data_IF_852189826216
#
_entry.id   IF_852189826216
#
_cell.length_a   1.000
_cell.length_b   1.000
_cell.length_c   1.000
_cell.angle_alpha   90.00
_cell.angle_beta   90.00
_cell.angle_gamma   90.00
#
_symmetry.space_group_name_H-M   'P 1'
#
loop_
_entity.id
_entity.type
_entity.pdbx_description
1 polymer ?
#
# COMPACT_ATOMS: atom_id res chain seq x y z
N UNK A 1 0.46 40.18 -55.84
CA UNK A 1 -0.01 40.09 -54.44
C UNK A 1 -0.11 39.30 -53.76
N UNK A 2 0.35 37.93 -52.83
CA UNK A 2 0.52 36.78 -52.54
C UNK A 2 0.01 36.71 -51.08
N UNK A 3 -0.70 36.68 -50.34
CA UNK A 3 -1.23 36.62 -49.17
C UNK A 3 -1.17 35.54 -48.49
N UNK A 4 -0.35 35.27 -47.71
CA UNK A 4 0.41 34.06 -46.87
C UNK A 4 -0.73 34.22 -45.29
N UNK A 5 -1.71 33.33 -45.24
CA UNK A 5 -2.34 33.03 -44.09
C UNK A 5 -1.73 32.38 -43.25
N UNK A 6 -1.04 32.65 -42.12
CA UNK A 6 -0.47 31.70 -40.78
C UNK A 6 -1.49 31.11 -40.12
N UNK A 7 -1.48 30.10 -39.96
CA UNK A 7 -1.97 29.16 -38.85
C UNK A 7 -1.47 29.39 -37.58
N UNK A 8 -2.38 29.58 -36.56
CA UNK A 8 -1.48 29.34 -35.37
C UNK A 8 -2.14 27.88 -34.98
N UNK A 9 -1.48 27.37 -34.33
CA UNK A 9 -1.35 25.88 -33.56
C UNK A 9 -1.45 26.23 -32.34
N UNK A 10 -2.75 26.49 -31.65
CA UNK A 10 -2.65 26.69 -30.42
C UNK A 10 -2.60 25.22 -29.24
N UNK A 11 -1.20 25.09 -29.01
CA UNK A 11 -1.05 23.70 -28.20
C UNK A 11 -2.20 24.20 -26.67
N UNK A 12 -3.30 23.51 -26.42
CA UNK A 12 -3.61 22.78 -25.33
C UNK A 12 -2.48 22.55 -24.28
N UNK A 13 -2.02 23.00 -23.29
CA UNK A 13 -1.26 22.73 -21.98
C UNK A 13 -2.07 22.16 -21.29
N UNK A 14 -2.48 20.50 -21.39
CA UNK A 14 -2.66 20.18 -19.90
C UNK A 14 -1.97 20.20 -18.83
N UNK A 15 -2.65 21.43 -18.21
CA UNK A 15 -1.88 21.57 -16.67
C UNK A 15 -2.68 19.96 -15.83
N UNK A 16 -1.68 19.73 -15.52
CA UNK A 16 -1.35 18.29 -14.35
C UNK A 16 -1.52 19.01 -13.20
N UNK A 17 -2.62 19.06 -12.60
CA UNK A 17 -2.67 19.32 -11.27
C UNK A 17 -1.94 18.11 -10.25
N UNK A 18 -0.52 19.00 -9.39
CA UNK A 18 -0.43 18.02 -8.87
C UNK A 18 -0.95 17.83 -7.59
N UNK A 19 -1.35 16.14 -7.60
CA UNK A 19 -2.19 15.48 -6.29
C UNK A 19 -1.70 15.94 -5.22
N UNK A 20 -0.35 16.80 -4.74
CA UNK A 20 0.11 16.40 -3.46
C UNK A 20 -0.41 17.67 -2.54
N UNK A 21 -1.48 18.63 -3.36
CA UNK A 21 -2.31 19.62 -2.27
C UNK A 21 -3.31 19.51 -1.01
N UNK A 22 -3.29 17.64 -1.20
CA UNK A 22 -4.63 17.16 0.12
C UNK A 22 -3.38 17.06 1.25
N UNK A 23 -2.03 16.39 1.06
CA UNK A 23 -1.07 16.67 1.80
C UNK A 23 -0.28 17.63 2.52
N UNK A 24 -0.50 18.77 1.88
CA UNK A 24 0.10 19.56 2.60
C UNK A 24 -0.72 20.76 3.66
N UNK A 25 -1.88 20.31 3.85
CA UNK A 25 -2.73 21.41 4.85
C UNK A 25 -3.14 20.58 5.66
N UNK A 26 -2.94 19.25 5.76
CA UNK A 26 -3.37 18.69 7.26
C UNK A 26 -3.09 18.90 8.59
N UNK A 27 -3.63 19.36 9.57
CA UNK A 27 -2.97 19.57 10.77
C UNK A 27 -1.79 18.46 11.40
N UNK A 28 -1.10 19.92 12.65
CA UNK A 28 -0.10 19.00 12.94
C UNK A 28 -0.34 17.77 13.72
N UNK A 29 -1.39 18.08 14.11
CA UNK A 29 -1.61 16.71 15.06
C UNK A 29 -2.35 15.94 14.67
N UNK A 30 -2.48 15.71 13.57
CA UNK A 30 -3.34 15.27 12.53
C UNK A 30 -2.29 14.80 11.11
N UNK A 31 -1.06 14.58 11.06
CA UNK A 31 -0.44 14.53 9.50
C UNK A 31 -0.55 13.32 9.07
N UNK A 32 -1.22 12.65 8.95
CA UNK A 32 -1.52 11.26 8.39
C UNK A 32 -2.62 11.15 8.09
N UNK A 33 -2.85 11.21 6.59
CA UNK A 33 -4.76 10.54 6.03
C UNK A 33 -4.68 8.94 6.40
N UNK A 34 -6.01 8.42 6.30
CA UNK A 34 -6.43 7.21 6.40
C UNK A 34 -7.54 6.31 5.80
N UNK A 35 -6.44 5.29 5.17
CA UNK A 35 -7.00 4.26 4.54
C UNK A 35 -6.99 2.95 4.90
N UNK A 36 -8.26 2.13 4.07
CA UNK A 36 -8.75 1.20 3.79
C UNK A 36 -8.20 -0.56 3.31
N UNK A 37 -7.39 -1.39 3.95
CA UNK A 37 -7.19 -2.26 3.14
C UNK A 37 -8.15 -3.21 3.25
N UNK A 38 -8.62 -3.62 1.86
CA UNK A 38 -9.92 -4.84 2.40
C UNK A 38 -9.97 -5.87 2.51
N UNK A 39 -8.75 -6.34 3.00
CA UNK A 39 -8.31 -7.63 3.68
C UNK A 39 -9.11 -7.50 5.15
N UNK A 40 -9.20 -6.76 5.91
CA UNK A 40 -10.04 -5.80 7.08
C UNK A 40 -11.52 -6.73 6.94
N UNK A 41 -12.47 -6.80 6.18
CA UNK A 41 -13.37 -7.47 6.24
C UNK A 41 -13.69 -7.99 4.28
N UNK A 42 -12.54 -9.15 4.49
CA UNK A 42 -12.47 -9.94 3.62
C UNK A 42 -13.53 -11.73 3.76
N UNK A 43 -13.17 -11.24 5.06
CA UNK A 43 -14.63 -12.92 5.83
C UNK A 43 -15.35 -12.59 5.42
N UNK A 44 -16.44 -11.56 5.41
CA UNK A 44 -17.87 -10.73 5.07
C UNK A 44 -18.31 -11.73 3.49
N UNK A 45 -17.02 -11.53 2.88
CA UNK A 45 -17.04 -11.99 1.48
C UNK A 45 -17.99 -10.80 0.51
N UNK A 46 -18.05 -9.82 0.58
CA UNK A 46 -18.63 -8.57 -0.65
C UNK A 46 -18.17 -8.55 -1.69
N UNK A 47 -18.97 -8.30 -2.63
CA UNK A 47 -18.62 -7.30 -3.66
C UNK A 47 -17.50 -5.89 -3.35
N UNK A 48 -16.52 -5.65 -4.66
CA UNK A 48 -16.08 -4.30 -3.86
C UNK A 48 -16.43 -3.35 -4.25
N UNK A 49 -17.45 -3.36 -4.66
CA UNK A 49 -18.87 -2.00 -4.91
C UNK A 49 -19.51 -1.95 -3.60
N UNK A 50 -19.66 -3.45 -2.61
CA UNK A 50 -20.16 -2.97 -1.02
C UNK A 50 -19.00 -2.74 -0.25
N UNK A 51 -18.12 -2.86 -0.53
CA UNK A 51 -16.95 -2.49 0.36
C UNK A 51 -16.27 -0.87 0.06
N UNK A 52 -16.39 -0.23 -1.22
CA UNK A 52 -16.55 0.96 -1.64
C UNK A 52 -17.55 1.83 -0.41
N UNK A 53 -18.54 1.29 -0.46
CA UNK A 53 -19.99 2.35 -0.33
C UNK A 53 -19.51 1.92 1.16
N UNK A 54 -18.73 1.03 2.22
CA UNK A 54 -18.99 0.96 3.21
C UNK A 54 -17.71 2.06 3.89
N UNK A 55 -16.34 1.87 3.11
CA UNK A 55 -15.07 2.26 3.48
C UNK A 55 -15.64 3.77 3.61
N UNK A 56 -16.57 4.47 2.34
CA UNK A 56 -16.80 5.59 2.00
C UNK A 56 -17.25 5.71 3.35
N UNK A 57 -18.80 5.23 3.95
CA UNK A 57 -19.33 5.77 4.70
C UNK A 57 -18.83 5.58 6.04
N UNK A 58 -18.00 4.55 6.64
CA UNK A 58 -17.01 4.47 7.51
C UNK A 58 -16.03 5.58 8.02
N UNK A 59 -16.09 6.74 6.61
CA UNK A 59 -15.13 8.16 6.59
C UNK A 59 -13.75 7.90 6.51
N UNK A 60 -13.55 7.46 5.74
CA UNK A 60 -12.02 6.76 5.26
C UNK A 60 -11.66 7.64 4.24
N UNK A 61 -10.84 8.27 3.79
CA UNK A 61 -9.94 9.05 2.45
C UNK A 61 -9.76 7.99 1.39
N UNK A 62 -9.02 7.33 1.73
CA UNK A 62 -8.44 6.12 0.86
C UNK A 62 -8.88 4.55 1.03
N UNK A 63 -8.30 4.01 -0.55
CA UNK A 63 -9.15 2.45 -0.21
C UNK A 63 -7.80 1.60 -1.07
N UNK A 64 -7.24 0.49 -0.26
CA UNK A 64 -6.20 -0.54 -1.05
C UNK A 64 -7.23 -1.69 -1.11
N UNK A 65 -7.82 -2.03 -2.62
CA UNK A 65 -8.25 -3.35 -2.64
C UNK A 65 -7.56 -4.28 -3.15
N UNK A 66 -7.76 -5.57 -3.26
CA UNK A 66 -6.89 -6.27 -4.05
C UNK A 66 -7.33 -6.48 -5.61
N UNK A 67 -6.32 -7.43 -6.05
CA UNK A 67 -6.38 -7.35 -7.35
C UNK A 67 -7.14 -8.41 -7.76
N UNK A 68 -7.72 -9.36 -6.92
CA UNK A 68 -8.72 -10.55 -6.93
C UNK A 68 -9.89 -9.87 -7.25
N UNK A 69 -10.17 -8.99 -6.08
CA UNK A 69 -11.35 -8.16 -6.06
C UNK A 69 -11.91 -7.01 -7.30
N UNK A 70 -10.94 -7.05 -7.63
CA UNK A 70 -10.98 -6.16 -9.07
C UNK A 70 -11.22 -7.00 -10.51
N UNK A 71 -10.52 -7.91 -10.28
CA UNK A 71 -10.63 -9.21 -11.29
C UNK A 71 -11.94 -9.69 -11.22
N UNK A 72 -12.12 -10.02 -10.00
CA UNK A 72 -13.94 -10.53 -10.12
C UNK A 72 -14.87 -9.69 -10.16
N UNK A 73 -14.64 -8.34 -9.88
CA UNK A 73 -15.57 -7.26 -10.37
C UNK A 73 -15.93 -7.18 -12.24
N UNK A 74 -14.18 -7.20 -12.69
CA UNK A 74 -14.71 -7.45 -14.28
C UNK A 74 -14.50 -8.67 -14.87
N UNK A 75 -14.57 -9.72 -14.03
CA UNK A 75 -15.23 -11.14 -14.60
C UNK A 75 -17.10 -11.41 -14.50
N UNK A 76 -17.67 -11.08 -13.14
CA UNK A 76 -18.73 -9.76 -13.39
C UNK A 76 -19.50 -9.33 -14.28
N UNK A 77 -18.44 -8.95 -15.06
CA UNK A 77 -18.74 -7.62 -16.33
C UNK A 77 -19.12 -6.23 -16.02
N UNK A 78 -18.56 -5.77 -15.02
CA UNK A 78 -17.86 -4.75 -14.66
C UNK A 78 -16.94 -3.87 -15.38
N UNK A 79 -16.68 -2.68 -15.51
CA UNK A 79 -16.06 -1.81 -16.33
C UNK A 79 -14.96 -1.29 -15.69
N UNK A 80 -13.77 -1.13 -15.77
CA UNK A 80 -12.78 -0.34 -15.18
C UNK A 80 -12.98 1.24 -14.89
N UNK A 81 -13.29 1.48 -15.53
CA UNK A 81 -14.06 3.14 -15.84
C UNK A 81 -15.48 3.52 -15.13
N UNK A 82 -16.11 2.83 -15.27
CA UNK A 82 -17.50 2.64 -14.17
C UNK A 82 -16.36 2.55 -12.70
N UNK A 83 -15.58 1.78 -12.35
CA UNK A 83 -14.95 1.13 -10.98
C UNK A 83 -14.76 2.70 -10.60
N UNK A 84 -13.40 3.11 -11.47
CA UNK A 84 -12.83 4.63 -10.88
C UNK A 84 -13.91 5.51 -10.59
N UNK A 85 -14.98 5.40 -11.62
CA UNK A 85 -15.89 6.71 -11.39
C UNK A 85 -16.57 6.42 -10.02
N UNK A 86 -17.07 4.87 -9.93
CA UNK A 86 -17.24 4.58 -8.35
C UNK A 86 -16.54 5.33 -7.23
N UNK A 87 -15.49 5.42 -7.03
CA UNK A 87 -14.27 5.55 -6.07
C UNK A 87 -14.04 6.58 -5.88
N UNK A 88 -14.43 7.57 -6.77
CA UNK A 88 -14.59 8.89 -7.05
C UNK A 88 -15.50 9.97 -6.30
N UNK A 89 -16.74 8.88 -6.93
CA UNK A 89 -18.51 9.25 -6.49
C UNK A 89 -18.47 8.80 -4.53
N UNK A 90 -17.80 8.19 -4.22
CA UNK A 90 -17.37 7.95 -3.25
C UNK A 90 -16.72 8.63 -2.31
N UNK A 91 -15.79 9.70 -2.68
CA UNK A 91 -15.25 10.18 -2.13
C UNK A 91 -13.76 9.53 -1.85
N UNK A 92 -13.18 8.56 -2.50
CA UNK A 92 -12.05 7.70 -2.11
C UNK A 92 -11.13 7.45 -2.87
N UNK A 93 -9.45 8.06 -2.82
CA UNK A 93 -8.45 7.81 -3.46
C UNK A 93 -7.94 6.29 -3.32
N UNK A 94 -7.84 5.54 -4.51
CA UNK A 94 -7.36 4.22 -4.26
C UNK A 94 -5.69 4.47 -4.50
N UNK A 95 -5.29 3.75 -3.67
CA UNK A 95 -4.14 4.02 -2.67
C UNK A 95 -2.72 3.18 -3.40
N UNK A 96 -3.79 2.26 -3.40
CA UNK A 96 -2.64 1.20 -4.04
C UNK A 96 -3.54 -0.10 -4.48
N UNK A 97 -3.16 -1.06 -5.27
CA UNK A 97 -3.40 -2.38 -5.33
C UNK A 97 -2.73 -3.51 -4.62
N UNK A 98 -3.41 -4.55 -3.55
CA UNK A 98 -2.50 -5.41 -3.54
C UNK A 98 -2.53 -6.56 -4.29
N UNK A 99 -1.47 -7.13 -4.63
CA UNK A 99 -1.19 -8.33 -5.54
C UNK A 99 0.49 -8.77 -5.20
N UNK A 100 0.14 -10.43 -5.64
CA UNK A 100 1.48 -11.40 -5.12
C UNK A 100 2.27 -11.67 -6.47
N UNK A 101 2.63 -11.00 -7.61
CA UNK A 101 3.56 -11.27 -8.70
C UNK A 101 4.49 -11.83 -8.23
N UNK A 102 5.17 -13.07 -9.07
CA UNK A 102 6.31 -13.37 -8.21
C UNK A 102 7.86 -12.93 -8.78
N UNK A 103 7.85 -11.61 -8.72
CA UNK A 103 8.81 -10.77 -9.46
C UNK A 103 10.73 -11.35 -8.94
N UNK A 104 10.42 -11.89 -8.00
CA UNK A 104 11.87 -11.91 -7.22
C UNK A 104 12.70 -13.11 -6.98
N UNK A 105 11.59 -14.26 -7.69
CA UNK A 105 12.29 -15.21 -7.50
C UNK A 105 13.73 -15.74 -8.15
N UNK A 106 14.35 -16.48 -8.24
CA UNK A 106 15.63 -16.98 -9.14
C UNK A 106 15.25 -17.98 -10.62
N UNK A 107 13.91 -18.60 -10.75
CA UNK A 107 14.11 -19.39 -11.54
C UNK A 107 13.23 -18.38 -12.87
N UNK A 108 13.78 -18.04 -13.76
CA UNK A 108 13.78 -17.23 -14.63
C UNK A 108 12.36 -17.09 -15.54
N UNK A 109 11.85 -18.12 -16.16
CA UNK A 109 10.47 -18.60 -16.22
C UNK A 109 9.54 -17.71 -15.17
N UNK A 110 9.60 -18.36 -14.24
CA UNK A 110 8.27 -18.29 -13.04
C UNK A 110 8.46 -16.15 -12.55
N UNK A 111 9.75 -15.85 -12.76
CA UNK A 111 10.12 -14.57 -12.52
C UNK A 111 9.47 -13.54 -14.00
N UNK A 112 9.71 -14.51 -14.94
CA UNK A 112 9.31 -13.75 -16.35
C UNK A 112 8.03 -13.54 -16.45
N UNK A 113 7.11 -14.76 -16.02
CA UNK A 113 5.82 -14.44 -15.64
C UNK A 113 5.20 -13.71 -14.50
N UNK A 114 6.09 -13.99 -13.56
CA UNK A 114 5.33 -12.88 -12.45
C UNK A 114 5.95 -11.26 -13.02
N UNK A 115 6.72 -11.26 -13.95
CA UNK A 115 6.55 -9.29 -14.14
C UNK A 115 5.77 -9.33 -15.12
N UNK A 116 4.89 -10.08 -15.80
CA UNK A 116 3.98 -9.77 -17.00
C UNK A 116 2.79 -9.89 -15.69
N UNK A 117 2.49 -10.62 -14.99
CA UNK A 117 1.30 -10.46 -14.21
C UNK A 117 1.55 -9.26 -13.42
N UNK A 118 2.78 -9.00 -12.93
CA UNK A 118 2.72 -7.48 -12.52
C UNK A 118 2.63 -6.42 -12.98
N UNK A 119 3.14 -6.24 -14.63
CA UNK A 119 2.32 -5.48 -15.76
C UNK A 119 0.77 -5.10 -16.06
N UNK A 120 0.70 -6.58 -16.02
CA UNK A 120 -1.52 -6.77 -16.22
C UNK A 120 -1.74 -5.70 -14.83
N UNK A 121 -1.05 -6.44 -13.57
CA UNK A 121 -1.97 -5.22 -12.35
C UNK A 121 -1.85 -4.07 -12.29
N UNK A 122 -0.34 -3.30 -12.77
CA UNK A 122 -0.19 -2.36 -13.13
C UNK A 122 -1.12 -1.47 -14.05
N UNK A 123 -1.51 -2.15 -15.36
CA UNK A 123 -2.68 -1.76 -15.81
C UNK A 123 -4.00 -1.51 -15.39
N UNK A 124 -4.16 -2.49 -15.04
CA UNK A 124 -5.47 -2.27 -14.26
C UNK A 124 -5.58 -1.11 -13.07
N UNK A 125 -4.17 -1.47 -12.43
CA UNK A 125 -4.20 -0.20 -11.36
C UNK A 125 -4.12 1.62 -11.57
N UNK A 126 -3.59 1.93 -13.26
CA UNK A 126 -3.77 2.72 -13.74
C UNK A 126 -5.17 2.93 -14.29
N UNK A 127 -5.66 2.02 -14.87
CA UNK A 127 -6.77 2.22 -14.82
C UNK A 127 -8.18 2.86 -14.29
N UNK A 128 -8.17 2.01 -13.18
CA UNK A 128 -8.82 2.65 -11.81
C UNK A 128 -8.05 3.96 -10.74
N UNK A 129 -7.28 4.29 -11.33
CA UNK A 129 -6.62 5.87 -10.57
C UNK A 129 -6.04 5.28 -9.47
N UNK A 130 -5.43 3.66 -9.55
CA UNK A 130 -4.51 3.61 -8.39
C UNK A 130 -2.98 4.26 -8.45
N UNK A 131 -1.99 5.13 -7.97
CA UNK A 131 -0.86 4.78 -8.59
C UNK A 131 0.49 3.89 -7.75
N UNK A 132 -0.11 2.95 -7.18
CA UNK A 132 1.03 2.09 -6.54
C UNK A 132 0.51 0.54 -7.11
N UNK A 133 1.37 -0.42 -6.59
CA UNK A 133 1.04 -1.57 -6.27
C UNK A 133 1.95 -2.44 -5.19
N UNK A 134 1.53 -3.22 -4.50
CA UNK A 134 2.04 -4.01 -3.09
C UNK A 134 3.33 -4.56 -4.13
N UNK A 135 5.02 -4.61 -3.68
CA UNK A 135 5.59 -6.15 -4.31
C UNK A 135 6.14 -6.76 -3.23
N UNK A 136 5.38 -7.82 -2.81
CA UNK A 136 6.13 -8.35 -1.71
C UNK A 136 7.11 -9.30 -2.01
N UNK A 137 7.74 -10.11 -1.05
CA UNK A 137 8.46 -11.00 -1.40
C UNK A 137 7.85 -12.65 -1.91
N UNK A 138 6.62 -12.45 -2.67
CA UNK A 138 6.24 -13.71 -3.53
C UNK A 138 6.38 -14.69 -4.02
N UNK A 139 6.54 -15.77 -3.68
CA UNK A 139 6.83 -16.99 -4.10
C UNK A 139 8.20 -17.19 -4.05
N UNK A 140 9.28 -16.29 -2.90
CA UNK A 140 10.23 -16.54 -2.91
C UNK A 140 10.39 -17.92 -1.73
N UNK A 141 11.03 -18.78 -2.31
CA UNK A 141 11.22 -20.31 -1.50
C UNK A 141 13.10 -20.30 -0.94
N UNK A 142 13.14 -21.36 -0.24
CA UNK A 142 14.36 -21.79 0.28
C UNK A 142 15.57 -21.87 -0.65
N UNK A 143 15.38 -22.27 -1.99
CA UNK A 143 15.90 -22.63 -2.89
C UNK A 143 16.62 -21.06 -3.60
N UNK A 144 15.87 -20.17 -3.35
CA UNK A 144 15.77 -18.87 -4.03
C UNK A 144 17.47 -18.06 -3.43
N UNK A 145 17.81 -17.38 -3.87
CA UNK A 145 19.29 -16.52 -3.76
C UNK A 145 18.70 -15.30 -2.73
N UNK A 146 19.27 -15.40 -1.56
CA UNK A 146 18.85 -14.16 -0.60
C UNK A 146 19.83 -13.10 -0.60
N UNK A 147 20.80 -12.81 -1.76
CA UNK A 147 21.52 -11.97 -2.31
C UNK A 147 20.73 -10.46 -2.71
N UNK A 148 20.94 -9.56 -2.04
CA UNK A 148 20.14 -8.12 -1.91
C UNK A 148 20.49 -7.33 -2.99
N UNK A 149 21.77 -7.57 -3.80
CA UNK A 149 22.04 -6.91 -4.77
C UNK A 149 21.45 -7.59 -6.33
N UNK A 150 21.51 -8.71 -6.30
CA UNK A 150 20.43 -9.43 -6.70
C UNK A 150 18.66 -9.18 -7.06
N UNK A 151 18.45 -9.07 -6.13
CA UNK A 151 16.77 -8.68 -5.79
C UNK A 151 17.04 -7.08 -6.04
N UNK A 152 17.40 -6.38 -6.03
CA UNK A 152 17.55 -4.94 -6.28
C UNK A 152 17.77 -4.20 -7.64
N UNK A 153 18.50 -5.53 -8.52
CA UNK A 153 18.67 -5.63 -9.78
C UNK A 153 16.82 -5.67 -10.12
N UNK A 154 16.11 -6.72 -9.68
CA UNK A 154 15.70 -7.36 -9.92
C UNK A 154 13.93 -6.64 -9.96
N UNK A 155 14.13 -5.53 -8.65
CA UNK A 155 13.23 -4.55 -8.37
C UNK A 155 13.27 -3.71 -9.50
N UNK A 156 14.68 -3.06 -9.59
CA UNK A 156 14.99 -1.97 -10.31
C UNK A 156 13.91 -2.29 -11.98
N UNK A 157 14.06 -3.72 -12.37
CA UNK A 157 13.41 -4.15 -13.53
C UNK A 157 11.82 -4.34 -13.30
N UNK A 158 11.76 -4.34 -12.13
CA UNK A 158 10.07 -4.28 -11.93
C UNK A 158 9.49 -2.68 -11.68
N UNK A 159 10.33 -1.50 -11.40
CA UNK A 159 9.86 -0.43 -11.00
C UNK A 159 10.10 0.69 -12.32
N UNK A 160 10.91 -0.08 -13.43
CA UNK A 160 11.28 0.76 -14.75
C UNK A 160 9.93 0.05 -15.62
N UNK A 161 9.27 -0.78 -15.33
CA UNK A 161 8.12 -1.73 -15.97
C UNK A 161 6.68 -0.76 -15.39
N UNK A 162 6.48 -0.46 -13.80
CA UNK A 162 5.90 0.31 -13.35
C UNK A 162 6.41 1.95 -13.86
N UNK A 163 6.69 2.16 -14.53
CA UNK A 163 7.05 3.70 -14.60
C UNK A 163 6.20 4.34 -16.40
N UNK A 164 6.28 2.71 -17.10
CA UNK A 164 5.44 2.82 -18.17
C UNK A 164 3.75 3.05 -18.38
N UNK A 165 3.40 2.77 -16.63
CA UNK A 165 2.37 2.20 -16.56
C UNK A 165 1.69 3.65 -16.13
N UNK A 166 2.55 4.18 -15.07
CA UNK A 166 2.27 5.29 -14.39
C UNK A 166 2.37 4.86 -12.92
N UNK A 167 2.66 3.76 -12.67
CA UNK A 167 1.74 3.13 -11.54
C UNK A 167 3.15 2.82 -10.53
N UNK A 168 3.76 2.77 -9.19
CA UNK A 168 4.89 2.84 -8.30
C UNK A 168 4.89 1.33 -7.80
N UNK A 169 5.64 0.34 -8.07
CA UNK A 169 5.71 -0.97 -6.74
C UNK A 169 6.35 -0.28 -6.12
N UNK A 170 5.90 -0.72 -4.41
CA UNK A 170 6.27 -0.31 -3.47
C UNK A 170 6.72 -2.16 -3.11
N UNK A 171 8.20 -2.38 -2.33
CA UNK A 171 8.64 -3.13 -1.82
C UNK A 171 8.14 -2.90 -0.24
N UNK A 172 7.08 -4.55 -0.47
CA UNK A 172 6.47 -4.66 0.50
C UNK A 172 7.63 -5.44 1.79
N UNK A 173 7.61 -5.27 2.95
CA UNK A 173 8.20 -6.02 4.58
C UNK A 173 7.31 -7.24 4.73
N UNK A 174 8.00 -8.39 4.49
CA UNK A 174 6.87 -9.05 4.78
C UNK A 174 7.54 -10.08 5.73
N UNK A 175 7.57 -9.92 7.47
CA UNK A 175 8.24 -10.22 8.76
C UNK A 175 8.35 -11.48 8.67
N UNK A 176 7.48 -12.23 8.15
CA UNK A 176 7.59 -13.64 8.14
C UNK A 176 8.84 -14.32 6.86
N UNK A 177 9.02 -13.92 6.32
CA UNK A 177 9.16 -13.96 4.73
C UNK A 177 11.25 -14.34 4.97
N UNK A 178 11.31 -15.25 4.25
CA UNK A 178 12.64 -15.15 4.41
C UNK A 178 13.60 -14.09 3.65
N UNK A 179 13.31 -13.15 2.82
CA UNK A 179 14.14 -12.06 2.48
C UNK A 179 12.86 -10.86 2.49
N UNK A 180 13.25 -9.83 3.04
CA UNK A 180 13.02 -8.45 2.85
C UNK A 180 12.04 -8.41 4.13
N UNK A 181 12.53 -9.52 4.99
CA UNK A 181 11.69 -9.22 6.76
C UNK A 181 12.18 -8.18 7.47
N UNK A 182 12.86 -7.40 7.14
CA UNK A 182 14.08 -6.54 7.96
C UNK A 182 13.49 -5.26 7.07
N UNK A 183 13.08 -3.93 7.41
CA UNK A 183 13.52 -2.59 7.07
C UNK A 183 14.74 -2.67 6.45
N UNK A 184 15.51 -2.98 7.38
CA UNK A 184 16.99 -2.69 6.60
C UNK A 184 17.62 -3.11 5.36
N UNK A 185 16.77 -4.34 4.98
CA UNK A 185 16.60 -5.17 4.00
C UNK A 185 16.21 -4.33 2.58
N UNK A 186 14.66 -4.16 3.10
CA UNK A 186 13.73 -3.52 2.10
C UNK A 186 14.27 -2.28 1.38
N UNK A 187 15.36 -1.49 2.74
CA UNK A 187 15.74 0.15 2.51
C UNK A 187 17.22 -0.38 1.55
N UNK A 188 17.69 -1.37 1.91
CA UNK A 188 19.15 -1.83 1.33
C UNK A 188 18.75 -1.86 -0.60
N UNK A 189 17.65 -2.42 -0.82
CA UNK A 189 16.98 -3.35 -2.23
C UNK A 189 16.42 -1.82 -2.81
N UNK A 190 15.55 -0.84 -2.48
CA UNK A 190 15.49 0.24 -2.52
C UNK A 190 16.48 1.13 -2.99
N UNK A 191 17.62 1.49 -2.03
CA UNK A 191 19.17 2.18 -2.44
C UNK A 191 19.14 1.30 -3.82
N UNK A 192 19.42 0.10 -3.95
CA UNK A 192 20.37 -0.52 -4.84
C UNK A 192 20.12 -0.31 -5.82
N UNK A 193 18.79 -0.51 -5.68
CA UNK A 193 18.24 -0.25 -7.16
C UNK A 193 18.26 0.47 -8.07
N UNK A 194 18.53 2.05 -7.01
CA UNK A 194 18.81 3.08 -7.97
C UNK A 194 17.40 3.83 -8.89
N UNK A 195 16.62 3.37 -8.47
CA UNK A 195 15.55 3.61 -9.37
C UNK A 195 14.90 4.80 -8.52
N UNK A 196 14.45 6.27 -9.26
CA UNK A 196 14.37 7.17 -8.79
C UNK A 196 12.89 7.63 -7.99
N UNK A 197 12.09 6.49 -8.20
CA UNK A 197 10.79 6.24 -7.82
C UNK A 197 10.35 5.19 -6.78
N UNK A 198 11.70 4.33 -6.23
CA UNK A 198 11.56 3.33 -5.52
C UNK A 198 11.00 3.24 -4.09
N UNK A 199 10.03 2.96 -3.88
CA UNK A 199 8.71 3.22 -2.53
C UNK A 199 9.09 2.13 -1.76
N UNK A 200 8.65 2.30 -0.25
CA UNK A 200 8.59 1.22 0.44
C UNK A 200 7.46 1.04 1.20
N UNK A 201 6.86 -0.02 1.57
CA UNK A 201 5.48 -0.65 2.30
C UNK A 201 5.87 -1.06 3.12
N UNK A 202 5.96 -0.39 4.25
CA UNK A 202 5.81 -0.85 5.81
C UNK A 202 5.15 -1.16 7.15
N UNK A 203 4.94 -2.07 7.24
CA UNK A 203 3.95 -2.47 8.30
C UNK A 203 3.82 -2.77 9.74
N UNK A 204 3.05 -2.17 10.67
CA UNK A 204 4.00 -2.09 11.96
C UNK A 204 3.68 -4.01 12.58
N UNK A 205 3.23 -4.52 12.39
CA UNK A 205 3.10 -6.19 12.75
C UNK A 205 4.28 -6.49 12.02
N UNK A 206 4.61 -6.53 10.71
CA UNK A 206 5.28 -7.02 9.95
C UNK A 206 7.02 -6.84 10.43
N UNK A 207 7.34 -5.33 10.83
CA UNK A 207 8.28 -5.01 11.47
C UNK A 207 8.32 -5.63 12.79
N UNK A 208 7.47 -5.70 13.70
CA UNK A 208 7.63 -6.38 14.91
C UNK A 208 8.34 -7.96 15.06
N UNK A 209 7.38 -8.87 13.62
CA UNK A 209 7.37 -9.87 12.84
C UNK A 209 8.51 -10.00 12.63
N UNK A 210 9.68 -9.50 12.01
CA UNK A 210 10.48 -9.39 11.08
C UNK A 210 12.09 -8.82 11.96
N UNK A 211 11.21 -8.24 13.45
CA UNK A 211 12.49 -7.89 14.44
C UNK A 211 13.24 -6.67 14.10
N UNK A 212 12.57 -5.33 13.19
CA UNK A 212 13.10 -4.60 13.00
C UNK A 212 12.29 -3.51 14.27
N UNK A 213 13.26 -2.55 15.05
CA UNK A 213 12.86 -1.34 15.72
C UNK A 213 11.73 -0.32 15.08
N UNK A 214 10.71 0.06 15.50
CA UNK A 214 10.07 1.16 15.31
C UNK A 214 11.02 2.73 14.69
N UNK A 215 12.01 2.61 15.74
CA UNK A 215 12.72 3.97 15.67
C UNK A 215 13.81 3.91 14.24
N UNK A 216 13.86 2.59 13.93
CA UNK A 216 14.51 2.13 12.61
C UNK A 216 13.75 3.45 11.58
N UNK A 217 12.88 3.40 11.31
CA UNK A 217 11.87 3.97 10.36
C UNK A 217 12.54 5.77 10.23
N UNK A 218 13.18 5.82 11.33
CA UNK A 218 14.08 7.52 11.33
C UNK A 218 15.03 7.35 10.49
N UNK A 219 15.42 6.82 9.60
CA UNK A 219 16.13 6.58 8.72
C UNK A 219 15.75 6.46 6.98
N UNK A 220 14.77 6.11 7.19
CA UNK A 220 14.05 6.05 5.80
C UNK A 220 13.57 7.44 6.06
N UNK A 221 13.43 7.74 4.45
CA UNK A 221 12.78 9.45 3.97
C UNK A 221 11.36 9.39 4.41
N UNK A 222 10.36 9.97 4.28
CA UNK A 222 8.98 10.19 4.80
C UNK A 222 8.40 9.80 3.46
N UNK A 223 9.32 10.28 2.28
CA UNK A 223 9.09 10.62 0.96
C UNK A 223 9.02 9.22 0.05
N UNK A 224 9.84 8.61 1.15
CA UNK A 224 10.22 6.94 -0.04
C UNK A 224 9.01 6.27 1.03
N UNK A 225 8.25 6.54 1.39
CA UNK A 225 6.75 6.16 1.74
C UNK A 225 5.40 6.42 1.61
N UNK A 226 4.62 5.73 1.04
CA UNK A 226 3.18 6.79 0.68
C UNK A 226 2.00 6.01 1.54
N UNK A 227 2.07 4.88 1.50
CA UNK A 227 1.58 3.95 2.66
C UNK A 227 2.13 3.06 3.21
N UNK A 228 1.22 3.18 4.62
CA UNK A 228 2.10 2.73 5.67
C UNK A 228 0.68 1.60 6.46
N UNK A 229 1.11 0.54 6.10
CA UNK A 229 -0.03 -0.57 6.78
C UNK A 229 -0.20 -0.80 8.31
N UNK A 230 -1.05 -0.09 8.72
CA UNK A 230 -1.10 0.27 10.85
C UNK A 230 -2.28 -1.10 10.94
N UNK A 231 -1.60 -1.28 12.05
CA UNK A 231 -2.22 -2.34 12.90
C UNK A 231 -1.69 -2.48 14.48
N UNK A 232 -2.09 -3.33 15.35
CA UNK A 232 -1.48 -3.81 16.58
C UNK A 232 -1.17 -5.68 16.55
N UNK A 233 -0.95 -5.88 17.25
CA UNK A 233 -0.47 -7.15 17.85
C UNK A 233 -0.80 -7.19 19.22
N UNK A 234 -1.35 -8.58 20.08
CA UNK A 234 -1.22 -8.97 21.35
C UNK A 234 0.09 -9.32 22.23
N UNK A 235 -0.13 -9.02 23.34
CA UNK A 235 1.11 -9.88 23.45
C UNK A 235 1.39 -11.13 23.83
N UNK A 236 0.42 -12.34 23.31
CA UNK A 236 0.54 -13.65 23.00
C UNK A 236 -0.34 -13.66 21.35
N UNK A 237 0.23 -14.80 20.49
CA UNK A 237 1.59 -15.77 20.78
C UNK A 237 2.67 -14.65 20.81
N UNK A 238 3.87 -15.32 21.17
CA UNK A 238 4.94 -14.96 21.38
C UNK A 238 5.75 -14.52 19.58
N UNK A 239 6.72 -13.57 19.60
CA UNK A 239 6.41 -13.37 18.29
C UNK A 239 6.91 -14.31 16.70
N UNK A 240 7.24 -15.32 17.88
CA UNK A 240 7.79 -16.37 16.85
C UNK A 240 6.59 -17.04 15.98
N UNK A 241 5.78 -17.22 16.76
CA UNK A 241 4.33 -18.35 16.74
C UNK A 241 3.08 -17.34 16.28
N UNK A 242 3.40 -16.06 16.50
CA UNK A 242 1.82 -14.81 16.02
C UNK A 242 2.24 -15.02 14.40
N UNK A 243 0.83 -15.01 14.14
CA UNK A 243 0.29 -14.55 12.42
C UNK A 243 -0.82 -13.67 12.33
N UNK A 244 -1.03 -13.24 10.88
CA UNK A 244 -1.56 -12.18 10.72
C UNK A 244 -2.86 -12.05 11.13
N UNK A 245 -3.84 -13.64 11.64
CA UNK A 245 -4.70 -13.43 11.82
C UNK A 245 -4.73 -13.33 13.57
N UNK A 246 -3.92 -12.73 13.62
CA UNK A 246 -3.86 -12.25 15.60
C UNK A 246 -3.50 -10.75 15.17
N UNK A 247 -3.59 -10.37 14.62
CA UNK A 247 -3.54 -8.61 14.57
C UNK A 247 -5.19 -8.45 14.61
N UNK A 248 -4.76 -6.95 15.70
CA UNK A 248 -5.83 -6.60 16.22
C UNK A 248 -6.29 -4.96 15.81
N UNK A 249 -6.97 -4.18 15.62
CA UNK A 249 -6.82 -3.16 16.21
C UNK A 249 -6.00 -2.18 16.75
N UNK A 250 -5.44 -0.88 15.79
CA UNK A 250 -4.47 0.22 16.68
C UNK A 250 -5.08 0.49 17.76
N UNK A 251 -3.84 0.16 18.89
CA UNK A 251 -4.38 0.58 20.41
C UNK A 251 -4.93 -0.58 21.11
N UNK A 252 -5.71 -1.99 20.90
CA UNK A 252 -5.90 -2.75 21.04
C UNK A 252 -5.01 -3.88 21.45
N UNK A 253 -3.56 -3.83 21.35
CA UNK A 253 -2.48 -4.31 21.18
C UNK A 253 -1.10 -4.03 22.54
N UNK A 254 -0.12 -4.21 22.23
CA UNK A 254 0.88 -4.37 23.13
C UNK A 254 2.11 -3.66 22.15
N UNK A 255 2.08 -2.97 20.72
CA UNK A 255 2.61 -2.72 19.46
C UNK A 255 3.14 -0.80 20.61
N UNK A 256 4.36 -0.71 20.57
CA UNK A 256 4.95 0.83 20.97
C UNK A 256 4.09 1.73 19.74
N UNK A 257 2.82 1.86 19.71
CA UNK A 257 2.39 3.08 18.32
C UNK A 257 2.80 4.02 18.48
N UNK A 258 3.20 4.80 19.94
CA UNK A 258 3.49 6.17 19.79
C UNK A 258 4.96 6.77 19.66
N UNK A 259 5.91 5.62 19.74
CA UNK A 259 7.39 5.64 18.89
C UNK A 259 6.55 5.46 17.57
N UNK A 260 6.39 4.28 17.29
CA UNK A 260 6.15 4.63 15.58
C UNK A 260 5.37 5.61 15.12
N UNK A 261 4.51 6.53 15.43
CA UNK A 261 3.65 7.66 14.95
C UNK A 261 4.95 8.96 15.21
N UNK A 262 5.39 8.65 16.41
CA UNK A 262 6.41 9.92 16.39
C UNK A 262 7.72 9.89 15.56
N UNK A 263 8.50 8.61 15.38
CA UNK A 263 9.49 8.10 13.84
C UNK A 263 8.48 8.64 12.37
N UNK A 264 7.08 8.42 12.27
CA UNK A 264 6.86 8.69 11.02
C UNK A 264 6.66 10.17 10.77
N UNK A 265 6.31 10.97 11.98
CA UNK A 265 6.28 12.24 11.74
C UNK A 265 7.48 12.85 11.78
N UNK A 266 8.44 12.73 12.25
CA UNK A 266 9.53 13.07 12.22
C UNK A 266 10.34 13.00 10.98
N UNK A 267 10.13 12.10 10.33
CA UNK A 267 11.01 11.74 8.71
C UNK A 267 10.30 12.54 7.82
N UNK A 268 9.17 13.31 8.48
CA UNK A 268 8.10 13.60 7.21
C UNK A 268 7.40 12.88 6.65
N UNK A 269 6.84 11.45 7.00
CA UNK A 269 5.62 10.93 6.28
C UNK A 269 4.51 11.93 6.45
N UNK A 270 3.88 11.79 5.65
CA UNK A 270 2.43 12.65 4.80
C UNK A 270 1.27 11.68 4.23
N UNK A 271 2.28 10.33 3.95
CA UNK A 271 0.77 9.69 3.40
C UNK A 271 -0.07 9.06 3.98
N UNK A 272 -0.93 7.82 3.70
CA UNK A 272 -1.89 6.97 4.26
C UNK A 272 -1.38 6.31 5.33
N UNK A 273 -1.94 6.00 6.67
CA UNK A 273 -1.96 5.16 7.31
C UNK A 273 -3.06 4.06 6.64
N UNK A 274 -2.92 3.10 6.45
CA UNK A 274 -3.70 2.08 5.84
C UNK A 274 -4.44 1.16 6.53
N UNK A 275 -5.17 0.89 7.69
CA UNK A 275 -5.57 -0.44 8.64
C UNK A 275 -5.73 -1.50 7.70
N UNK A 276 -4.88 -2.65 7.78
CA UNK A 276 -4.55 -3.54 7.42
C UNK A 276 -4.45 -4.99 8.82
N UNK A 277 -5.80 -5.73 8.48
CA UNK A 277 -5.88 -6.56 9.73
C UNK A 277 -6.60 -7.90 9.06
N UNK A 278 -6.07 -9.31 10.03
CA UNK A 278 -6.95 -10.42 8.77
C UNK A 278 -7.28 -11.42 10.17
N UNK A 279 -8.25 -10.67 11.03
CA UNK A 279 -8.59 -10.97 12.78
C UNK A 279 -9.99 -11.67 12.15
N UNK A 280 -10.22 -13.25 12.00
CA UNK A 280 -11.37 -13.68 12.12
C UNK A 280 -12.54 -13.52 12.91
N UNK A 281 -12.72 -12.91 13.96
CA UNK A 281 -13.19 -12.27 15.22
C UNK A 281 -13.84 -11.54 13.83
N UNK A 282 -12.74 -10.20 13.63
CA UNK A 282 -13.82 -8.99 13.12
C UNK A 282 -14.57 -9.26 11.64
N UNK A 283 -13.82 -10.33 10.74
CA UNK A 283 -14.73 -11.35 9.67
C UNK A 283 -15.93 -11.83 10.36
N UNK A 284 -16.15 -11.93 11.35
CA UNK A 284 -17.99 -12.60 11.83
C UNK A 284 -18.83 -11.74 12.11
N UNK A 285 -18.03 -9.76 11.89
CA UNK A 285 -19.06 -9.08 12.11
C UNK A 285 -19.45 -8.43 11.30
N UNK A 286 -20.78 -7.17 11.70
CA UNK A 286 -20.84 -6.32 10.76
C UNK A 286 -19.79 -5.39 9.73
N UNK A 287 -19.58 -5.27 8.51
CA UNK A 287 -18.88 -4.96 7.75
C UNK A 287 -17.94 -3.34 7.97
N UNK A 288 -19.36 -2.69 8.39
CA UNK A 288 -19.32 -0.99 8.47
C UNK A 288 -18.80 -0.62 10.02
N UNK A 289 -19.62 -1.78 11.01
CA UNK A 289 -18.65 -1.57 12.25
C UNK A 289 -17.44 -1.82 12.24
N UNK A 290 -17.02 -2.84 12.40
CA UNK A 290 -15.49 -3.13 11.87
C UNK A 290 -14.92 -2.21 10.79
N UNK A 291 -15.39 -1.77 9.78
CA UNK A 291 -14.49 -0.33 8.53
C UNK A 291 -14.51 0.85 10.14
N UNK A 292 -15.73 1.06 10.74
CA UNK A 292 -15.82 2.26 11.55
C UNK A 292 -15.33 2.21 13.20
N UNK A 293 -15.02 1.31 13.46
CA UNK A 293 -14.37 1.06 14.96
C UNK A 293 -12.49 1.12 14.60
N UNK A 294 -12.16 0.49 13.03
CA UNK A 294 -10.63 0.29 13.19
C UNK A 294 -10.29 1.89 12.57
N UNK A 295 -11.48 2.46 11.76
CA UNK A 295 -10.97 4.35 11.48
C UNK A 295 -11.03 5.24 13.47
N UNK A 296 -11.61 4.78 14.08
CA UNK A 296 -11.82 5.15 15.66
C UNK A 296 -10.75 4.60 16.37
N UNK A 297 -10.52 3.47 16.21
CA UNK A 297 -9.40 3.32 16.90
C UNK A 297 -7.74 3.76 16.57
N UNK A 298 -7.58 4.24 15.16
CA UNK A 298 -6.43 4.77 13.89
C UNK A 298 -6.33 5.82 15.26
N UNK A 299 -7.63 6.17 14.77
CA UNK A 299 -7.18 7.91 15.39
C UNK A 299 -7.03 8.66 16.94
N UNK A 300 -7.22 7.50 17.85
CA UNK A 300 -7.24 7.72 18.99
C UNK A 300 -6.14 6.79 19.18
N UNK A 301 -5.32 6.31 18.34
CA UNK A 301 -4.26 5.69 18.72
C UNK A 301 -2.83 6.85 18.42
N UNK A 302 -3.06 7.33 17.21
CA UNK A 302 -2.59 8.58 16.55
C UNK A 302 -2.35 9.92 17.25
N UNK A 303 -3.56 10.19 17.81
CA UNK A 303 -3.97 11.48 18.88
C UNK A 303 -2.97 11.03 19.86
N UNK A 304 -2.92 9.76 20.87
CA UNK A 304 -2.23 9.11 22.44
C UNK A 304 -1.07 9.35 21.78
N UNK A 305 -0.67 9.06 20.87
CA UNK A 305 1.13 8.63 20.22
C UNK A 305 1.47 10.01 19.62
N UNK A 306 0.93 10.68 19.58
CA UNK A 306 1.27 12.03 18.95
C UNK A 306 1.02 13.30 19.93
N UNK A 307 0.38 13.27 21.30
CA UNK A 307 0.62 14.01 21.99
C UNK A 307 1.69 13.96 22.88
#
# INVERSE_FOLDING_TARGET
MLSQSLTVAGAVALASQPLSAQAADRPANEPFGYCFNTSTIRGQKLPLVAEIEIVSRAGYQGIEPWVSEVDDYVKAGGSLPELRKRFADAGLSVEGLIGFAEWIVDDDAKRAKGLEEAKRTMDLAAQIGAKRLAAPPAGFSPADSSDLGTIAQRYRTLADAGQQYGVEPQLELWGFARVLNKLSQVAFVAIESGHPRAGILADSYHLYKGGSDYDSLRLVAGNAMHVFHINDYPARPERQEITDAHRVFPGDGVAPLGTLFRALRDVGFRGMLSLEVFNREYWNQDALLVARTGLEKTREAVQKGLS
#
